data_IF_491697962731
#
_entry.id   IF_491697962731
#
_cell.length_a   1.000
_cell.length_b   1.000
_cell.length_c   1.000
_cell.angle_alpha   90.00
_cell.angle_beta   90.00
_cell.angle_gamma   90.00
#
_symmetry.space_group_name_H-M   'P 1'
#
loop_
_entity.id
_entity.type
_entity.pdbx_description
1 polymer ?
#
# COMPACT_ATOMS: atom_id res chain seq x y z
N UNK A 1 -3.35 3.03 -31.19
CA UNK A 1 -3.91 1.62 -30.71
C UNK A 1 -3.07 0.94 -29.57
N UNK A 2 -3.35 1.77 -28.37
CA UNK A 2 -2.26 0.76 -27.56
C UNK A 2 -3.47 0.07 -26.56
N UNK A 3 -3.24 -1.57 -26.46
CA UNK A 3 -3.83 -2.40 -26.02
C UNK A 3 -4.32 -2.25 -24.22
N UNK A 4 -5.33 -2.15 -23.87
CA UNK A 4 -5.67 -1.98 -22.47
C UNK A 4 -5.44 -3.77 -22.19
N UNK A 5 -4.57 -3.81 -21.27
CA UNK A 5 -4.63 -5.32 -20.44
C UNK A 5 -4.92 -5.28 -19.59
N UNK A 6 -6.30 -4.04 -18.90
CA UNK A 6 -7.30 -4.59 -18.32
C UNK A 6 -8.42 -5.05 -19.23
N UNK A 7 -8.89 -6.49 -19.42
CA UNK A 7 -9.98 -6.94 -19.62
C UNK A 7 -11.06 -6.34 -19.09
N UNK A 8 -12.46 -6.31 -19.70
CA UNK A 8 -13.50 -5.69 -18.78
C UNK A 8 -14.41 -6.20 -17.60
N UNK A 9 -12.94 -7.84 -17.30
CA UNK A 9 -13.47 -8.76 -15.77
C UNK A 9 -13.06 -8.32 -14.78
N UNK A 10 -11.13 -7.36 -14.94
CA UNK A 10 -10.45 -7.40 -13.47
C UNK A 10 -11.29 -6.05 -12.97
N UNK A 11 -11.83 -5.09 -14.08
CA UNK A 11 -12.27 -4.33 -12.68
C UNK A 11 -13.43 -4.15 -12.24
N UNK A 12 -14.43 -5.42 -12.81
CA UNK A 12 -15.65 -5.76 -11.89
C UNK A 12 -15.57 -7.02 -10.44
N UNK A 13 -13.89 -7.31 -11.00
CA UNK A 13 -13.42 -8.75 -9.52
C UNK A 13 -12.88 -7.60 -8.68
N UNK A 14 -12.15 -6.13 -8.96
CA UNK A 14 -11.52 -5.56 -7.81
C UNK A 14 -12.75 -4.52 -7.16
N UNK A 15 -13.91 -4.54 -7.58
CA UNK A 15 -15.37 -3.87 -7.22
C UNK A 15 -15.97 -4.77 -6.65
N UNK A 16 -15.73 -6.25 -6.45
CA UNK A 16 -16.76 -7.02 -5.33
C UNK A 16 -15.89 -7.92 -4.65
N UNK A 17 -14.59 -7.83 -4.22
CA UNK A 17 -14.11 -9.02 -3.56
C UNK A 17 -13.00 -8.55 -2.71
N UNK A 18 -13.66 -7.09 -2.06
CA UNK A 18 -12.15 -6.63 -0.80
C UNK A 18 -13.50 -5.79 -0.15
N UNK A 19 -13.65 -6.89 0.76
CA UNK A 19 -13.96 -6.66 2.30
C UNK A 19 -12.95 -5.53 3.23
N UNK A 20 -12.53 -4.28 2.31
CA UNK A 20 -11.32 -3.59 3.22
C UNK A 20 -12.16 -3.12 4.48
N UNK A 21 -11.32 -4.01 5.77
CA UNK A 21 -11.46 -3.28 6.83
C UNK A 21 -11.99 -1.78 7.05
N UNK A 22 -12.78 -1.69 7.52
CA UNK A 22 -13.58 -0.07 7.65
C UNK A 22 -12.23 0.33 8.07
N UNK A 23 -11.40 1.66 7.74
CA UNK A 23 -10.64 2.47 8.79
C UNK A 23 -11.15 2.48 10.10
N UNK A 24 -10.25 1.29 10.81
CA UNK A 24 -10.39 0.89 12.19
C UNK A 24 -9.85 2.03 13.43
N UNK A 25 -10.55 2.06 14.40
CA UNK A 25 -10.79 3.31 15.26
C UNK A 25 -9.08 4.19 15.79
N UNK A 26 -8.67 4.40 14.84
CA UNK A 26 -7.83 5.91 14.65
C UNK A 26 -8.68 6.84 15.45
N UNK A 27 -7.59 7.35 16.26
CA UNK A 27 -8.05 8.68 16.98
C UNK A 27 -8.46 9.70 15.64
N UNK A 28 -9.54 10.58 15.85
CA UNK A 28 -10.37 11.68 15.20
C UNK A 28 -9.16 12.52 14.72
N UNK A 29 -8.39 12.36 15.39
CA UNK A 29 -7.27 13.65 15.15
C UNK A 29 -6.40 13.16 13.63
N UNK A 30 -5.52 11.84 14.16
CA UNK A 30 -5.36 11.14 12.75
C UNK A 30 -5.92 10.97 11.63
N UNK A 31 -7.19 10.82 11.68
CA UNK A 31 -8.08 10.87 10.24
C UNK A 31 -8.18 11.95 9.41
N UNK A 32 -8.19 13.41 10.48
CA UNK A 32 -8.49 14.73 10.02
C UNK A 32 -7.05 14.97 9.48
N UNK A 33 -6.13 14.74 10.00
CA UNK A 33 -4.59 15.22 9.32
C UNK A 33 -4.42 14.38 8.43
N UNK A 34 -4.97 12.77 8.44
CA UNK A 34 -4.43 12.04 7.09
C UNK A 34 -5.42 13.06 5.92
N UNK A 35 -6.98 13.18 6.17
CA UNK A 35 -6.72 14.11 4.61
C UNK A 35 -6.44 15.32 4.62
N UNK A 36 -6.10 16.26 5.41
CA UNK A 36 -5.63 17.73 5.07
C UNK A 36 -4.15 16.89 4.67
N UNK A 37 -3.65 16.10 4.73
CA UNK A 37 -2.54 15.65 4.44
C UNK A 37 -2.18 15.60 2.55
N UNK A 38 -3.37 14.50 2.57
CA UNK A 38 -4.31 14.28 1.08
C UNK A 38 -4.94 15.47 0.10
N UNK A 39 -4.92 16.82 0.88
CA UNK A 39 -5.92 17.55 -0.31
C UNK A 39 -4.59 18.54 -0.07
N UNK A 40 -3.32 18.60 1.03
CA UNK A 40 -2.55 19.62 0.77
C UNK A 40 -1.29 18.87 -0.99
N UNK A 41 -1.34 17.62 -0.38
CA UNK A 41 -0.73 16.92 -1.61
C UNK A 41 -1.36 17.07 -3.09
N UNK A 42 -2.43 17.03 -2.94
CA UNK A 42 -3.15 17.19 -4.40
C UNK A 42 -3.42 19.12 -4.83
N UNK A 43 -3.60 19.51 -4.13
CA UNK A 43 -4.42 21.25 -4.27
C UNK A 43 -3.05 22.39 -4.42
N UNK A 44 -1.94 21.80 -3.61
CA UNK A 44 -0.87 22.36 -3.15
C UNK A 44 0.27 22.21 -4.76
N UNK A 45 0.72 23.43 -5.19
CA UNK A 45 1.94 23.46 -6.18
C UNK A 45 3.24 22.84 -5.26
N UNK A 46 3.49 21.74 -5.78
CA UNK A 46 4.92 21.35 -5.17
C UNK A 46 6.04 21.14 -6.28
N UNK A 47 7.32 21.44 -5.70
CA UNK A 47 8.80 21.26 -6.03
C UNK A 47 8.75 19.57 -6.22
N UNK A 48 8.84 19.46 -7.31
CA UNK A 48 9.15 18.15 -7.41
C UNK A 48 10.33 16.98 -6.16
N UNK A 49 10.94 17.69 -5.99
CA UNK A 49 12.07 17.11 -4.48
C UNK A 49 11.15 17.15 -3.50
N UNK A 50 10.00 18.38 -3.69
CA UNK A 50 9.54 18.43 -2.09
C UNK A 50 8.44 17.29 -1.96
N UNK A 51 7.70 16.99 -3.34
CA UNK A 51 6.72 15.65 -3.28
C UNK A 51 7.62 14.39 -2.85
N UNK A 52 8.44 13.83 -3.32
CA UNK A 52 9.25 13.22 -3.58
C UNK A 52 9.99 12.95 -1.59
N UNK A 53 10.35 13.98 -1.35
CA UNK A 53 10.98 13.80 0.06
C UNK A 53 9.65 13.86 1.02
N UNK A 54 8.00 14.20 0.66
CA UNK A 54 7.05 13.69 1.55
C UNK A 54 6.51 12.00 1.20
N UNK A 55 6.62 12.04 0.21
CA UNK A 55 6.04 10.67 0.02
C UNK A 55 6.94 9.68 0.88
N UNK A 56 8.48 10.05 0.54
CA UNK A 56 9.60 9.30 0.82
C UNK A 56 9.51 8.90 2.83
N UNK A 57 8.94 10.49 3.30
CA UNK A 57 9.07 10.36 4.82
C UNK A 57 7.36 9.95 4.97
N UNK A 58 6.69 9.83 4.55
CA UNK A 58 5.54 8.72 4.85
C UNK A 58 5.56 7.74 4.88
N UNK A 59 6.85 6.93 3.67
CA UNK A 59 6.88 6.05 3.70
C UNK A 59 7.50 5.27 4.57
N UNK A 60 8.66 5.87 5.34
CA UNK A 60 9.87 6.10 6.26
C UNK A 60 8.50 5.04 7.29
N UNK A 61 8.07 6.49 7.57
CA UNK A 61 6.43 6.20 8.92
C UNK A 61 5.43 5.16 8.90
N UNK A 62 6.00 3.66 7.69
CA UNK A 62 5.36 2.39 7.49
C UNK A 62 6.32 1.55 8.72
N UNK A 63 7.67 1.67 9.26
CA UNK A 63 8.45 1.24 10.27
C UNK A 63 8.51 2.30 11.05
N UNK A 64 7.63 2.70 11.95
CA UNK A 64 7.36 3.50 13.63
C UNK A 64 7.29 2.70 14.31
N UNK A 65 7.99 2.93 15.29
CA UNK A 65 8.21 1.93 16.64
C UNK A 65 6.20 1.55 17.03
N UNK A 66 5.57 2.57 17.30
CA UNK A 66 4.34 2.75 17.53
C UNK A 66 3.53 2.06 16.90
N UNK A 67 2.38 1.14 17.13
CA UNK A 67 1.02 0.27 16.36
C UNK A 67 0.49 1.70 15.68
N UNK A 68 -0.01 2.28 16.91
CA UNK A 68 -1.22 3.47 15.99
C UNK A 68 -0.79 4.35 15.15
N UNK A 69 0.72 4.52 15.17
CA UNK A 69 1.42 5.57 14.40
C UNK A 69 1.80 4.54 12.68
N UNK A 70 2.18 3.26 13.17
CA UNK A 70 1.84 2.87 11.70
C UNK A 70 0.44 2.42 10.71
N UNK A 71 -0.52 2.26 11.69
CA UNK A 71 -1.81 2.06 11.08
C UNK A 71 -2.34 3.49 10.77
N UNK A 72 -1.81 4.87 11.47
CA UNK A 72 -1.89 6.19 11.00
C UNK A 72 -1.62 6.43 9.51
N UNK A 73 -0.20 6.30 9.24
CA UNK A 73 0.65 5.97 7.97
C UNK A 73 -0.01 5.50 7.13
N UNK A 74 -0.73 4.14 7.35
CA UNK A 74 -1.15 3.34 6.56
C UNK A 74 -2.15 3.88 6.21
N UNK A 75 -3.42 4.27 7.20
CA UNK A 75 -4.44 5.05 6.47
C UNK A 75 -4.20 5.86 5.77
N UNK A 76 -3.18 7.06 5.72
CA UNK A 76 -2.74 7.75 4.55
C UNK A 76 -2.36 7.81 3.76
N UNK A 77 -1.39 6.19 3.60
CA UNK A 77 -0.96 5.84 2.94
C UNK A 77 -1.94 5.71 1.39
N UNK A 78 -2.78 4.95 2.30
CA UNK A 78 -3.92 4.36 1.38
C UNK A 78 -4.82 5.42 0.78
N UNK A 79 -5.44 6.71 1.46
CA UNK A 79 -6.01 7.74 1.14
C UNK A 79 -5.45 8.24 -0.43
N UNK A 80 -3.84 8.08 0.01
CA UNK A 80 -2.97 8.71 -0.73
C UNK A 80 -3.02 8.06 -2.57
N UNK A 81 -3.18 6.81 -2.50
CA UNK A 81 -3.63 5.66 -3.29
C UNK A 81 -4.90 6.04 -3.80
N UNK A 82 -5.54 5.84 -3.42
CA UNK A 82 -7.38 6.59 -3.94
C UNK A 82 -7.81 7.89 -4.34
N UNK A 83 -6.94 8.66 -4.30
CA UNK A 83 -6.94 10.15 -4.23
C UNK A 83 -6.38 10.86 -5.43
N UNK A 84 -4.82 10.14 -5.48
CA UNK A 84 -3.93 10.57 -6.77
C UNK A 84 -4.55 10.36 -7.86
N UNK A 85 -4.22 10.92 -8.47
CA UNK A 85 -4.18 10.89 -10.62
C UNK A 85 -3.28 9.77 -10.76
N UNK A 86 -4.40 8.64 -11.75
CA UNK A 86 -3.62 7.06 -11.57
C UNK A 86 -2.86 7.25 -12.38
N UNK A 87 -2.46 8.37 -13.76
CA UNK A 87 -1.35 8.48 -14.37
C UNK A 87 -0.03 8.53 -13.78
N UNK A 88 -0.25 9.67 -13.03
CA UNK A 88 0.95 10.24 -11.56
C UNK A 88 1.76 8.49 -10.59
N UNK A 89 0.42 8.39 -10.24
CA UNK A 89 0.72 7.29 -9.33
C UNK A 89 1.02 6.12 -9.92
N UNK A 90 1.21 5.70 -11.09
CA UNK A 90 1.14 4.34 -11.84
C UNK A 90 2.64 4.57 -12.29
N UNK A 91 3.08 5.67 -12.93
CA UNK A 91 4.06 6.35 -13.72
C UNK A 91 5.65 6.56 -12.71
N UNK A 92 5.30 7.01 -11.51
CA UNK A 92 6.61 7.75 -10.65
C UNK A 92 6.17 7.04 -9.12
N UNK A 93 5.12 6.98 -8.60
CA UNK A 93 4.82 6.63 -7.57
C UNK A 93 5.02 4.56 -6.70
N UNK A 94 3.75 4.36 -7.87
CA UNK A 94 3.46 3.01 -7.82
C UNK A 94 4.52 1.80 -7.27
N UNK A 95 5.18 1.99 -7.85
CA UNK A 95 6.55 1.04 -7.98
C UNK A 95 7.39 1.20 -6.57
N UNK A 96 7.44 2.53 -5.44
CA UNK A 96 7.84 3.02 -5.17
C UNK A 96 7.04 2.12 -3.51
N UNK A 97 5.68 2.68 -3.73
CA UNK A 97 5.00 2.22 -2.62
C UNK A 97 4.47 0.66 -3.30
N UNK A 98 4.53 0.15 -3.92
CA UNK A 98 4.53 -1.74 -3.97
C UNK A 98 5.96 -1.98 -3.21
N UNK A 99 6.72 -1.05 -3.68
CA UNK A 99 8.02 -2.29 -3.15
C UNK A 99 8.31 -1.66 -1.41
N UNK A 100 7.64 -0.85 -1.00
CA UNK A 100 7.51 -0.22 0.47
C UNK A 100 6.62 -0.93 1.12
N UNK A 101 5.49 -1.27 0.84
CA UNK A 101 4.30 -2.24 1.31
C UNK A 101 4.92 -3.61 1.55
N UNK A 102 5.04 -4.04 0.48
CA UNK A 102 5.99 -5.67 -0.04
C UNK A 102 6.19 -5.97 1.15
N UNK A 103 7.70 -4.93 1.26
CA UNK A 103 8.66 -4.66 1.93
C UNK A 103 8.64 -4.95 3.70
N UNK A 104 7.27 -4.39 3.92
CA UNK A 104 7.10 -3.94 5.54
C UNK A 104 6.14 -5.38 5.45
N UNK A 105 4.99 -5.65 4.94
CA UNK A 105 4.56 -6.91 4.90
C UNK A 105 5.35 -8.23 6.12
N UNK A 106 6.09 -8.59 5.74
CA UNK A 106 6.92 -9.67 6.40
C UNK A 106 7.05 -9.85 8.08
N UNK A 107 7.42 -8.11 8.10
CA UNK A 107 8.22 -7.00 8.93
C UNK A 107 6.93 -6.77 10.55
N UNK A 108 5.77 -7.06 9.72
CA UNK A 108 4.46 -6.41 10.54
C UNK A 108 3.72 -7.39 11.78
N UNK A 109 3.98 -7.02 12.88
CA UNK A 109 3.82 -7.85 14.26
C UNK A 109 2.57 -7.36 14.24
N UNK A 110 1.68 -6.45 14.20
CA UNK A 110 0.33 -5.87 14.28
C UNK A 110 -0.62 -6.69 13.41
N UNK A 111 -1.93 -7.66 13.65
CA UNK A 111 -2.36 -8.26 12.66
C UNK A 111 -3.19 -7.27 11.81
N UNK A 112 -3.93 -6.10 12.44
CA UNK A 112 -4.76 -4.86 11.66
C UNK A 112 -3.75 -4.31 10.82
N UNK A 113 -2.71 -3.70 11.23
CA UNK A 113 -1.97 -2.95 10.46
C UNK A 113 -1.34 -4.16 8.93
N UNK A 114 -1.41 -5.19 9.40
CA UNK A 114 -0.74 -6.03 8.60
C UNK A 114 -1.94 -6.36 7.80
N UNK A 115 -3.01 -6.42 7.80
CA UNK A 115 -4.12 -6.98 6.77
C UNK A 115 -3.96 -5.61 6.31
N UNK A 116 -4.50 -4.00 6.85
CA UNK A 116 -4.49 -2.91 5.73
C UNK A 116 -3.10 -2.72 4.95
N UNK A 117 -2.16 -3.64 5.11
CA UNK A 117 -0.71 -3.02 4.52
C UNK A 117 -1.11 -4.44 3.13
N UNK A 118 -1.49 -5.47 3.26
CA UNK A 118 -2.06 -6.39 2.33
C UNK A 118 -3.01 -5.81 1.36
N UNK A 119 -4.57 -5.32 1.96
CA UNK A 119 -5.27 -4.25 1.24
C UNK A 119 -4.26 -2.90 0.30
N UNK A 120 -3.55 -2.76 0.61
CA UNK A 120 -2.63 -0.94 0.31
C UNK A 120 -1.87 -1.60 -0.72
N UNK A 121 -1.28 -3.07 -0.46
CA UNK A 121 -0.23 -3.70 -1.45
C UNK A 121 -0.98 -4.09 -2.59
N UNK A 122 -2.25 -4.70 -2.27
CA UNK A 122 -3.32 -5.46 -3.15
C UNK A 122 -3.75 -4.00 -4.49
N UNK A 123 -4.00 -3.46 -4.12
CA UNK A 123 -4.66 -1.64 -4.69
C UNK A 123 -3.63 -1.50 -5.12
N UNK A 124 -2.43 -0.76 -4.69
CA UNK A 124 -1.07 -0.61 -5.75
C UNK A 124 -0.82 -1.33 -6.33
N UNK A 125 -0.96 -3.04 -6.35
CA UNK A 125 -0.33 -3.61 -7.36
C UNK A 125 -1.11 -3.58 -8.78
N UNK A 126 -2.56 -3.89 -8.59
CA UNK A 126 -3.70 -3.58 -9.57
C UNK A 126 -3.18 -2.01 -10.23
N UNK A 127 -3.27 -1.07 -9.30
CA UNK A 127 -3.03 0.35 -10.26
C UNK A 127 -1.71 0.47 -10.99
N UNK A 128 -0.40 -0.25 -10.40
CA UNK A 128 0.86 -0.04 -11.14
C UNK A 128 1.12 -1.17 -11.82
N UNK A 129 0.59 -1.81 -12.34
CA UNK A 129 0.40 -2.91 -13.76
C UNK A 129 0.76 -2.25 -14.94
N UNK A 130 1.74 -1.31 -14.83
CA UNK A 130 1.88 -0.63 -16.51
C UNK A 130 2.94 -0.92 -16.97
N UNK A 131 4.32 -1.62 -16.44
CA UNK A 131 5.69 -1.99 -16.95
C UNK A 131 5.92 -3.56 -16.97
N UNK A 132 6.24 -3.91 -17.67
CA UNK A 132 6.25 -5.10 -17.95
C UNK A 132 7.27 -6.04 -18.08
N UNK A 133 8.19 -5.47 -16.91
CA UNK A 133 10.02 -5.93 -17.22
C UNK A 133 10.13 -5.88 -15.48
N UNK A 134 9.77 -4.82 -14.57
CA UNK A 134 9.93 -4.69 -13.22
C UNK A 134 8.64 -5.81 -12.38
N UNK A 135 7.48 -6.33 -13.37
CA UNK A 135 6.47 -7.18 -13.01
C UNK A 135 7.06 -8.34 -12.60
N UNK A 136 8.28 -8.83 -12.85
CA UNK A 136 8.93 -10.63 -12.53
C UNK A 136 9.46 -10.24 -11.34
N UNK A 137 10.32 -9.18 -11.29
CA UNK A 137 11.50 -9.04 -9.93
C UNK A 137 10.56 -8.56 -9.18
N UNK A 138 9.24 -8.00 -9.08
CA UNK A 138 8.37 -7.43 -8.24
C UNK A 138 7.87 -9.01 -7.73
N UNK A 139 7.38 -9.98 -8.75
CA UNK A 139 6.41 -10.96 -7.82
C UNK A 139 7.29 -12.14 -7.27
N UNK A 140 9.06 -12.52 -8.04
CA UNK A 140 9.80 -12.94 -7.95
C UNK A 140 10.32 -12.52 -6.03
N UNK A 141 10.15 -11.05 -6.08
CA UNK A 141 10.52 -10.50 -4.42
C UNK A 141 9.27 -11.21 -3.67
N UNK A 142 7.86 -10.70 -3.90
CA UNK A 142 6.73 -11.05 -3.23
C UNK A 142 6.82 -12.61 -3.42
N UNK A 143 7.06 -13.51 -4.12
CA UNK A 143 6.94 -14.86 -4.16
C UNK A 143 8.08 -15.48 -2.76
N UNK A 144 9.57 -14.65 -2.76
CA UNK A 144 10.42 -14.96 -1.51
C UNK A 144 10.10 -14.57 -0.48
N UNK A 145 9.18 -13.27 -0.77
CA UNK A 145 8.63 -12.84 0.67
C UNK A 145 7.73 -13.70 1.74
N UNK A 146 6.48 -14.23 0.55
CA UNK A 146 5.74 -14.87 0.86
C UNK A 146 5.97 -16.73 1.20
N UNK A 147 6.89 -17.33 0.74
CA UNK A 147 8.20 -18.37 0.77
C UNK A 147 8.55 -17.73 2.58
N UNK A 148 9.51 -16.71 2.64
CA UNK A 148 9.70 -16.51 4.19
C UNK A 148 8.37 -16.30 5.09
N UNK A 149 7.42 -16.07 4.81
CA UNK A 149 5.90 -15.71 5.85
C UNK A 149 5.99 -17.14 6.38
N UNK A 150 5.82 -17.73 4.83
CA UNK A 150 5.24 -19.47 5.25
C UNK A 150 6.09 -19.94 5.98
N UNK A 151 7.23 -20.18 5.96
CA UNK A 151 8.93 -20.52 6.69
C UNK A 151 8.36 -20.12 8.14
N UNK A 152 7.66 -18.85 8.59
CA UNK A 152 7.73 -18.26 10.04
C UNK A 152 6.66 -18.56 10.67
N UNK A 153 5.54 -18.92 10.40
CA UNK A 153 4.74 -19.62 10.80
C UNK A 153 5.10 -20.51 11.89
N UNK A 154 5.01 -20.13 13.09
CA UNK A 154 5.05 -21.21 14.21
C UNK A 154 4.19 -22.13 14.05
N UNK A 155 4.60 -23.21 14.44
CA UNK A 155 3.46 -24.44 14.45
C UNK A 155 2.37 -24.63 15.66
N UNK A 156 1.04 -23.86 15.16
CA UNK A 156 0.06 -24.08 16.19
C UNK A 156 0.11 -25.44 16.60
N UNK A 157 0.50 -26.08 17.35
CA UNK A 157 0.47 -26.91 18.32
C UNK A 157 -1.16 -27.48 18.58
N UNK A 158 -1.70 -28.07 18.06
CA UNK A 158 -3.09 -28.86 17.92
C UNK A 158 -2.87 -29.76 19.02
N UNK A 159 -2.03 -29.80 20.25
CA UNK A 159 -2.24 -30.58 21.15
C UNK A 159 -3.16 -30.66 22.26
N UNK A 160 -3.52 -31.81 23.07
CA UNK A 160 -4.26 -32.08 23.92
C UNK A 160 -5.51 -31.14 24.00
#
# INVERSE_FOLDING_TARGET
>A
MTYSICGPGVQEKCAQGLDTPPPQPLNYASQQCAQIFVDFMLDYPHEHKAMQLRITHLLKNLGYAEEGGRRAALNCLYLVVLHFPEVELSTKWGSLIFAATAARLPQESDPTAHQMLHAADADAACRGQCDSETSILLMLMHLMLMMHVVAAAPSYNLGS
#
